data_IF_331182977069
#
_entry.id   IF_331182977069
#
_cell.length_a   1.000
_cell.length_b   1.000
_cell.length_c   1.000
_cell.angle_alpha   90.00
_cell.angle_beta   90.00
_cell.angle_gamma   90.00
#
_symmetry.space_group_name_H-M   'P 1'
#
loop_
_entity.id
_entity.type
_entity.pdbx_description
1 polymer ?
#
# COMPACT_ATOMS: atom_id res chain seq x y z
N UNK A 1 48.67 1.32 -54.38
CA UNK A 1 48.63 1.94 -52.68
C UNK A 1 46.83 1.48 -52.47
N UNK A 2 46.81 1.01 -51.86
CA UNK A 2 45.54 0.19 -51.18
C UNK A 2 44.94 0.63 -49.77
N UNK A 3 43.97 1.99 -49.96
CA UNK A 3 43.32 2.32 -49.19
C UNK A 3 42.62 2.32 -48.08
N UNK A 4 42.83 1.40 -46.69
CA UNK A 4 42.42 0.67 -45.79
C UNK A 4 41.35 1.65 -45.37
N UNK A 5 39.85 1.63 -45.44
CA UNK A 5 38.73 2.46 -45.05
C UNK A 5 38.69 1.55 -43.38
N UNK A 6 38.38 2.33 -41.96
CA UNK A 6 38.46 1.97 -40.90
C UNK A 6 37.23 2.28 -40.62
N UNK A 7 35.91 1.17 -40.77
CA UNK A 7 35.41 1.86 -40.25
C UNK A 7 35.23 2.00 -38.45
N UNK A 8 35.00 3.21 -37.97
CA UNK A 8 34.62 2.98 -36.99
C UNK A 8 33.20 3.00 -36.14
N UNK A 9 32.69 1.21 -35.36
CA UNK A 9 31.05 1.61 -35.25
C UNK A 9 31.30 2.02 -33.77
N UNK A 10 30.64 2.99 -33.48
CA UNK A 10 30.71 3.78 -32.61
C UNK A 10 29.09 2.94 -31.79
N UNK A 11 29.59 2.03 -30.69
CA UNK A 11 28.57 1.49 -30.09
C UNK A 11 27.74 2.58 -28.86
N UNK A 12 26.60 2.69 -29.34
CA UNK A 12 25.85 3.94 -28.40
C UNK A 12 25.54 2.43 -27.31
N UNK A 13 26.01 2.97 -26.31
CA UNK A 13 25.35 2.45 -25.04
C UNK A 13 24.00 2.88 -24.55
N UNK A 14 23.21 2.73 -24.90
CA UNK A 14 21.80 2.83 -24.28
C UNK A 14 21.63 2.66 -22.56
N UNK A 15 22.51 3.77 -22.01
CA UNK A 15 22.33 3.68 -20.67
C UNK A 15 20.44 3.87 -20.17
N UNK A 16 20.02 1.95 -20.07
CA UNK A 16 19.03 2.10 -19.50
C UNK A 16 18.66 2.13 -17.82
N UNK A 17 18.69 3.77 -17.59
CA UNK A 17 18.11 4.25 -16.87
C UNK A 17 17.24 3.38 -15.88
N UNK A 18 17.18 2.50 -14.72
CA UNK A 18 16.88 1.95 -13.40
C UNK A 18 15.46 2.62 -14.17
N UNK A 19 13.85 2.57 -14.32
CA UNK A 19 12.76 2.94 -14.53
C UNK A 19 12.13 3.26 -12.96
N UNK A 20 12.46 4.76 -12.51
CA UNK A 20 11.69 5.31 -11.21
C UNK A 20 10.26 5.08 -11.59
N UNK A 21 9.61 5.37 -10.45
CA UNK A 21 8.16 5.65 -10.62
C UNK A 21 7.56 6.08 -12.00
N UNK A 22 6.82 5.85 -12.77
CA UNK A 22 6.39 6.52 -13.63
C UNK A 22 5.18 8.05 -13.56
N UNK A 23 5.67 8.42 -13.19
CA UNK A 23 4.98 9.63 -12.96
C UNK A 23 3.28 9.86 -13.30
N UNK A 24 3.74 9.53 -14.66
CA UNK A 24 2.33 10.07 -16.06
C UNK A 24 1.04 8.58 -15.41
N UNK A 25 1.91 7.39 -14.96
CA UNK A 25 0.78 6.20 -14.53
C UNK A 25 0.58 6.41 -13.10
N UNK A 26 1.24 6.96 -12.24
CA UNK A 26 0.84 6.96 -10.58
C UNK A 26 -0.26 7.97 -10.96
N UNK A 27 0.24 9.51 -11.46
CA UNK A 27 -1.61 9.66 -11.60
C UNK A 27 -2.86 9.07 -12.73
N UNK A 28 -2.53 8.46 -13.65
CA UNK A 28 -3.17 8.18 -14.61
C UNK A 28 -3.95 7.01 -13.43
N UNK A 29 -3.16 6.67 -12.17
CA UNK A 29 -4.34 5.75 -12.19
C UNK A 29 -4.92 5.85 -10.81
N UNK A 30 -4.14 7.25 -10.41
CA UNK A 30 -5.39 7.85 -9.29
C UNK A 30 -6.48 8.71 -9.79
N UNK A 31 -6.40 9.01 -11.20
CA UNK A 31 -7.33 9.94 -11.40
C UNK A 31 -8.44 9.02 -11.75
N UNK A 32 -8.51 7.65 -12.83
CA UNK A 32 -9.08 6.61 -13.08
C UNK A 32 -10.24 6.53 -11.24
N UNK A 33 -9.30 6.29 -10.53
CA UNK A 33 -9.90 5.86 -9.44
C UNK A 33 -10.92 6.53 -8.29
N UNK A 34 -10.22 7.95 -8.64
CA UNK A 34 -11.60 8.69 -8.10
C UNK A 34 -12.51 9.60 -9.00
N UNK A 35 -12.67 8.94 -9.91
CA UNK A 35 -13.60 9.31 -10.71
C UNK A 35 -15.33 9.38 -10.43
N UNK A 36 -15.97 9.75 -10.83
CA UNK A 36 -17.21 10.17 -10.60
C UNK A 36 -17.68 8.45 -11.05
N UNK A 37 -17.27 8.36 -11.81
CA UNK A 37 -17.84 6.72 -12.65
C UNK A 37 -17.43 5.25 -11.53
N UNK A 38 -16.71 5.77 -10.83
CA UNK A 38 -16.42 4.73 -9.26
C UNK A 38 -17.36 5.23 -8.29
N UNK A 39 -18.05 6.30 -8.54
CA UNK A 39 -18.96 6.88 -7.07
C UNK A 39 -18.55 6.72 -5.70
N UNK A 40 -17.18 6.77 -5.77
CA UNK A 40 -16.91 6.63 -4.36
C UNK A 40 -16.12 5.39 -4.20
N UNK A 41 -16.31 4.32 -4.55
CA UNK A 41 -15.76 2.76 -4.57
C UNK A 41 -16.75 2.42 -3.15
N UNK A 42 -17.69 2.69 -2.36
CA UNK A 42 -18.25 1.48 -1.41
C UNK A 42 -18.30 0.40 -1.45
N UNK A 43 -17.74 -0.22 -0.39
CA UNK A 43 -17.62 -1.83 0.05
C UNK A 43 -19.35 -2.32 -0.78
N UNK A 44 -18.91 -3.31 -1.25
CA UNK A 44 -20.79 -3.80 -1.22
C UNK A 44 -21.44 -3.15 -2.61
N UNK A 45 -20.80 -2.54 -3.74
CA UNK A 45 -21.63 -1.32 -4.31
C UNK A 45 -20.86 -2.34 -5.99
N UNK A 46 -21.92 -2.44 -6.63
CA UNK A 46 -21.21 -2.20 -8.07
C UNK A 46 -20.55 -1.42 -8.90
N UNK A 47 -20.07 -0.17 -7.99
CA UNK A 47 -18.60 0.87 -8.57
C UNK A 47 -17.40 0.22 -7.61
N UNK A 48 -17.96 0.03 -6.61
CA UNK A 48 -16.32 -0.88 -5.38
C UNK A 48 -15.98 -1.85 -6.94
N UNK A 49 -16.87 -3.15 -7.23
CA UNK A 49 -16.39 -3.90 -7.82
C UNK A 49 -16.03 -3.87 -9.18
N UNK A 50 -16.07 -2.59 -9.72
CA UNK A 50 -15.56 -1.64 -10.94
C UNK A 50 -14.39 -1.59 -10.29
N UNK A 51 -14.20 -1.20 -9.34
CA UNK A 51 -12.41 -0.29 -8.79
C UNK A 51 -12.00 -1.48 -8.86
N UNK A 52 -12.07 -2.63 -8.20
CA UNK A 52 -11.95 -4.17 -8.17
C UNK A 52 -11.32 -5.02 -9.52
N UNK A 53 -11.92 -4.90 -10.64
CA UNK A 53 -11.77 -5.05 -12.10
C UNK A 53 -10.48 -4.23 -12.41
N UNK A 54 -10.85 -3.04 -12.10
CA UNK A 54 -9.35 -1.78 -12.70
C UNK A 54 -8.07 -2.40 -12.25
N UNK A 55 -8.14 -2.63 -10.58
CA UNK A 55 -6.98 -2.97 -9.77
C UNK A 55 -6.24 -4.29 -10.26
N UNK A 56 -7.41 -5.62 -10.36
CA UNK A 56 -6.79 -6.77 -10.82
C UNK A 56 -6.26 -6.67 -12.44
N UNK A 57 -7.06 -6.04 -13.29
CA UNK A 57 -6.38 -5.22 -14.27
C UNK A 57 -5.23 -5.28 -14.69
N UNK A 58 -4.95 -4.05 -13.59
CA UNK A 58 -3.25 -3.58 -13.63
C UNK A 58 -2.43 -4.46 -12.89
N UNK A 59 -2.96 -5.32 -11.61
CA UNK A 59 -2.05 -6.43 -11.16
C UNK A 59 -1.28 -7.27 -12.62
N UNK A 60 -2.70 -7.49 -13.65
CA UNK A 60 -2.17 -8.84 -14.63
C UNK A 60 -1.36 -7.91 -15.40
N UNK A 61 -1.66 -6.67 -15.79
CA UNK A 61 -0.84 -5.93 -16.77
C UNK A 61 0.75 -5.80 -16.31
N UNK A 62 0.83 -5.32 -14.93
CA UNK A 62 1.73 -5.62 -14.79
C UNK A 62 2.61 -6.72 -14.37
N UNK A 63 2.18 -7.82 -14.62
CA UNK A 63 2.48 -9.71 -14.20
C UNK A 63 2.87 -9.53 -13.04
N UNK A 64 1.62 -9.21 -11.83
CA UNK A 64 1.97 -10.10 -10.83
C UNK A 64 1.55 -11.65 -10.84
N UNK A 65 1.92 -12.05 -9.58
CA UNK A 65 1.33 -13.78 -9.53
C UNK A 65 0.69 -13.52 -8.64
N UNK A 66 -0.46 -14.33 -8.20
CA UNK A 66 -1.42 -14.71 -7.52
C UNK A 66 -1.64 -15.93 -7.01
N UNK A 67 -2.36 -16.12 -5.74
CA UNK A 67 -2.35 -16.96 -5.39
C UNK A 67 -3.52 -17.86 -5.23
N UNK A 68 -3.72 -18.79 -4.98
CA UNK A 68 -4.90 -19.74 -5.31
C UNK A 68 -5.29 -19.54 -6.85
N UNK A 69 -6.41 -19.53 -7.37
CA UNK A 69 -6.93 -19.66 -8.61
C UNK A 69 -6.98 -17.64 -9.12
N UNK A 70 -7.43 -16.90 -8.54
CA UNK A 70 -7.37 -15.18 -8.69
C UNK A 70 -6.51 -14.50 -7.97
N UNK A 71 -6.25 -13.32 -8.33
CA UNK A 71 -5.98 -11.97 -7.60
C UNK A 71 -7.27 -11.56 -6.38
N UNK A 72 -8.66 -12.03 -6.80
CA UNK A 72 -9.69 -11.91 -5.79
C UNK A 72 -10.21 -12.46 -4.45
N UNK A 73 -10.09 -12.16 -3.62
CA UNK A 73 -10.38 -12.98 -2.03
C UNK A 73 -11.68 -12.39 -1.38
N UNK A 74 -12.54 -12.85 -2.12
CA UNK A 74 -13.98 -12.69 -1.47
C UNK A 74 -14.18 -13.08 0.09
N UNK A 75 -14.84 -12.33 0.82
CA UNK A 75 -15.10 -12.25 2.29
C UNK A 75 -16.39 -11.44 2.53
N UNK A 76 -17.32 -11.85 3.90
CA UNK A 76 -18.44 -11.21 4.13
C UNK A 76 -18.27 -10.54 5.59
N UNK A 77 -19.06 -9.94 6.14
CA UNK A 77 -19.05 -9.32 7.25
C UNK A 77 -20.50 -8.84 7.47
N UNK A 78 -20.87 -8.79 8.42
CA UNK A 78 -22.16 -7.63 9.19
C UNK A 78 -21.87 -6.42 9.21
N UNK A 79 -22.23 -5.65 8.92
CA UNK A 79 -22.41 -4.36 8.84
C UNK A 79 -22.85 -3.54 10.48
N UNK A 80 -22.77 -2.47 11.00
CA UNK A 80 -23.50 -1.82 12.34
C UNK A 80 -24.98 -2.05 12.13
N UNK A 81 -25.64 -2.21 11.13
CA UNK A 81 -26.76 -2.22 11.34
C UNK A 81 -27.29 -3.34 10.96
N UNK A 82 -26.37 -4.87 10.91
CA UNK A 82 -26.49 -6.01 10.87
C UNK A 82 -27.55 -6.76 9.35
N UNK A 83 -26.46 -5.80 8.68
CA UNK A 83 -26.61 -6.32 7.32
C UNK A 83 -25.09 -7.13 6.80
N UNK A 84 -25.80 -7.93 5.64
CA UNK A 84 -25.05 -8.56 5.34
C UNK A 84 -23.92 -7.92 3.99
N UNK A 85 -22.74 -7.80 4.63
CA UNK A 85 -21.82 -6.75 3.79
C UNK A 85 -21.16 -8.04 2.57
N UNK A 86 -20.99 -8.15 1.61
CA UNK A 86 -19.58 -9.11 0.31
C UNK A 86 -18.76 -7.88 0.63
N UNK A 87 -17.21 -7.88 0.73
CA UNK A 87 -15.97 -7.40 0.02
C UNK A 87 -15.38 -8.20 -0.14
N UNK A 88 -14.35 -7.62 -1.19
CA UNK A 88 -13.07 -8.26 -1.83
C UNK A 88 -11.94 -7.94 -1.83
N UNK A 89 -10.79 -8.39 -0.87
CA UNK A 89 -9.82 -8.00 -0.99
C UNK A 89 -9.06 -8.81 -2.25
N UNK A 90 -8.02 -7.56 -2.79
CA UNK A 90 -7.61 -8.08 -3.94
C UNK A 90 -6.21 -8.28 -4.04
N UNK A 91 -4.93 -9.43 -3.95
CA UNK A 91 -3.76 -9.69 -3.76
C UNK A 91 -3.22 -10.14 -4.80
N UNK A 92 -1.67 -9.18 -5.21
CA UNK A 92 -0.52 -10.20 -6.34
C UNK A 92 0.61 -10.08 -5.62
N UNK A 93 1.53 -10.83 -5.87
CA UNK A 93 2.38 -10.91 -5.35
C UNK A 93 3.91 -11.20 -6.23
N UNK A 94 4.92 -10.53 -5.87
CA UNK A 94 6.41 -10.88 -6.62
C UNK A 94 7.12 -11.58 -6.22
N UNK A 95 7.73 -12.38 -5.99
CA UNK A 95 8.54 -13.75 -5.36
C UNK A 95 9.97 -12.98 -5.42
N UNK A 96 10.63 -12.82 -3.83
CA UNK A 96 12.08 -12.37 -3.59
C UNK A 96 12.76 -13.52 -4.05
N UNK A 97 13.82 -13.81 -2.86
CA UNK A 97 15.56 -14.12 -3.29
C UNK A 97 14.90 -14.99 -2.01
N UNK A 98 13.93 -14.40 -0.92
CA UNK A 98 13.27 -15.44 0.30
C UNK A 98 12.20 -15.67 0.69
N UNK A 99 12.05 -16.36 0.89
CA UNK A 99 10.46 -16.56 1.66
C UNK A 99 10.01 -15.81 2.41
N UNK A 100 10.20 -14.60 3.00
CA UNK A 100 9.67 -14.03 3.92
C UNK A 100 8.72 -13.03 2.96
N UNK A 101 7.95 -12.42 3.55
CA UNK A 101 7.01 -11.38 3.26
C UNK A 101 6.82 -10.24 3.87
N UNK A 102 6.84 -9.42 3.18
CA UNK A 102 6.51 -7.62 3.71
C UNK A 102 5.57 -7.37 2.33
N UNK A 103 4.03 -7.41 3.23
CA UNK A 103 2.58 -6.89 2.88
C UNK A 103 2.80 -5.11 2.66
N UNK A 104 2.33 -4.97 1.76
CA UNK A 104 2.61 -3.44 1.06
C UNK A 104 0.79 -3.75 0.86
N UNK A 105 0.36 -2.38 1.20
CA UNK A 105 -1.21 -2.64 1.27
C UNK A 105 -1.59 -0.88 0.92
N UNK A 106 -2.64 -0.74 0.19
CA UNK A 106 -3.60 0.67 0.49
C UNK A 106 -5.01 -0.25 0.49
N UNK A 107 -6.28 0.23 1.22
CA UNK A 107 -7.43 0.28 1.08
C UNK A 107 -7.91 0.77 -0.36
N UNK A 108 -8.84 0.29 -0.83
CA UNK A 108 -9.44 0.95 -2.24
C UNK A 108 -11.04 1.00 -1.92
N UNK A 109 -11.74 0.83 -1.04
CA UNK A 109 -13.15 1.53 -1.18
C UNK A 109 -12.74 2.72 -0.19
N UNK A 110 -14.14 3.57 -0.21
CA UNK A 110 -14.60 4.51 0.13
C UNK A 110 -16.11 5.25 0.77
N UNK A 111 -16.48 6.10 0.72
CA UNK A 111 -17.25 6.54 1.59
C UNK A 111 -18.77 6.03 0.38
N UNK A 112 -18.65 6.54 -0.98
CA UNK A 112 -19.42 6.35 -1.86
C UNK A 112 -20.82 7.74 -2.01
N UNK A 113 -21.72 6.69 -2.22
CA UNK A 113 -22.51 8.31 -2.07
C UNK A 113 -23.18 8.34 -1.07
N UNK A 114 -23.57 9.65 -0.33
CA UNK A 114 -24.22 9.91 1.09
C UNK A 114 -24.55 11.91 0.39
N UNK A 115 -25.72 12.02 0.75
CA UNK A 115 -26.66 12.91 0.40
C UNK A 115 -26.62 13.25 -0.78
N UNK A 116 -26.96 12.31 -1.62
CA UNK A 116 -26.91 12.71 -3.12
C UNK A 116 -25.26 13.18 -4.11
N UNK A 117 -24.46 13.45 -3.00
CA UNK A 117 -22.72 14.10 -3.24
C UNK A 117 -22.10 12.34 -3.08
N UNK A 118 -21.23 12.48 -4.42
CA UNK A 118 -20.05 11.77 -4.85
C UNK A 118 -19.10 12.04 -3.86
N UNK A 119 -18.26 10.84 -3.12
CA UNK A 119 -17.28 10.84 -2.46
C UNK A 119 -16.67 10.35 -2.92
N UNK A 120 -15.33 11.32 -3.85
CA UNK A 120 -14.56 10.44 -4.59
C UNK A 120 -13.44 9.55 -4.14
N UNK A 121 -13.18 10.25 -2.78
CA UNK A 121 -11.85 10.08 -2.09
C UNK A 121 -10.18 9.42 -2.75
N UNK A 122 -10.04 10.79 -3.19
CA UNK A 122 -9.00 10.90 -4.41
C UNK A 122 -7.78 10.85 -3.34
N UNK A 123 -7.26 11.60 -2.21
CA UNK A 123 -6.46 11.24 -1.20
C UNK A 123 -7.12 9.86 -0.49
N UNK A 124 -7.63 9.87 -0.36
CA UNK A 124 -8.33 8.90 0.85
C UNK A 124 -9.17 8.12 -0.29
N UNK A 125 -9.03 6.73 -0.85
CA UNK A 125 -7.52 6.61 -0.76
C UNK A 125 -6.79 6.24 -2.36
N UNK A 126 -7.96 6.61 -3.11
CA UNK A 126 -7.12 6.06 -4.52
C UNK A 126 -5.29 6.56 -4.87
N UNK A 127 -5.13 7.22 -3.90
CA UNK A 127 -3.93 8.05 -3.54
C UNK A 127 -2.49 6.04 -3.40
N UNK A 128 -3.34 5.70 -2.08
CA UNK A 128 -2.59 4.91 -1.95
C UNK A 128 -2.42 3.92 -2.63
N UNK A 129 -3.72 3.35 -3.28
CA UNK A 129 -4.09 2.28 -4.93
C UNK A 129 -2.79 2.56 -5.80
N UNK A 130 -2.86 3.78 -6.28
CA UNK A 130 -2.03 4.42 -6.74
C UNK A 130 -0.74 4.51 -6.89
N UNK A 131 -0.20 4.48 -5.88
CA UNK A 131 1.33 3.99 -5.13
C UNK A 131 1.76 2.71 -5.21
N UNK A 132 0.49 1.96 -4.48
CA UNK A 132 0.73 0.65 -4.34
C UNK A 132 0.99 0.07 -5.51
N UNK A 133 0.10 0.13 -7.03
CA UNK A 133 0.47 0.09 -7.95
C UNK A 133 1.72 0.26 -8.82
N UNK A 134 1.88 1.83 -8.32
CA UNK A 134 3.84 1.94 -8.82
C UNK A 134 4.74 1.22 -8.47
N UNK A 135 4.76 1.16 -6.82
CA UNK A 135 5.70 0.24 -6.30
C UNK A 135 5.55 -1.50 -6.66
N UNK A 136 4.55 -1.73 -7.69
CA UNK A 136 4.24 -3.37 -7.61
C UNK A 136 5.04 -3.32 -9.39
N UNK A 137 5.08 -2.16 -9.93
CA UNK A 137 5.52 -1.77 -11.35
C UNK A 137 7.15 -2.02 -11.32
N UNK A 138 7.65 -1.19 -10.48
CA UNK A 138 9.02 -1.66 -10.23
C UNK A 138 9.49 -2.28 -9.75
N UNK A 139 9.25 -3.33 -8.55
CA UNK A 139 9.71 -4.31 -8.17
C UNK A 139 9.54 -5.36 -8.99
N UNK A 140 8.32 -5.65 -10.66
CA UNK A 140 8.53 -6.26 -11.46
C UNK A 140 9.51 -6.13 -12.11
N UNK A 141 10.41 -5.16 -12.47
CA UNK A 141 11.30 -5.33 -12.95
C UNK A 141 12.57 -5.33 -12.37
N UNK A 142 12.60 -4.99 -10.62
CA UNK A 142 13.86 -5.15 -9.67
C UNK A 142 13.48 -6.20 -8.27
N UNK A 143 13.98 -7.27 -8.83
CA UNK A 143 13.66 -8.39 -8.26
C UNK A 143 14.06 -8.36 -6.58
N UNK A 144 13.31 -7.94 -5.35
CA UNK A 144 13.03 -8.01 -3.88
C UNK A 144 13.87 -8.97 -3.62
N UNK A 145 14.60 -8.62 -2.17
CA UNK A 145 15.49 -9.75 -1.50
C UNK A 145 14.19 -10.52 -0.92
N UNK A 146 12.49 -9.93 -0.13
CA UNK A 146 11.77 -11.16 0.51
C UNK A 146 11.09 -10.43 -0.59
N UNK A 147 9.90 -11.68 -0.68
CA UNK A 147 8.67 -11.96 -1.21
C UNK A 147 7.65 -10.67 -1.05
N UNK A 148 7.43 -10.08 -1.96
CA UNK A 148 6.57 -8.82 -1.61
C UNK A 148 5.16 -9.15 -1.71
N UNK A 149 3.85 -8.54 -1.04
CA UNK A 149 2.74 -9.04 -1.48
C UNK A 149 2.04 -7.71 -1.21
N UNK A 150 1.31 -7.71 -2.68
CA UNK A 150 0.54 -6.42 -3.20
C UNK A 150 -0.76 -6.29 -2.81
N UNK A 151 -1.58 -6.06 -1.34
CA UNK A 151 -2.89 -5.74 -1.27
C UNK A 151 -3.18 -5.09 -1.46
N UNK A 152 -4.54 -4.63 -2.07
CA UNK A 152 -5.62 -3.70 -2.12
C UNK A 152 -6.83 -4.22 -1.20
N UNK A 153 -6.51 -3.65 -0.09
CA UNK A 153 -8.25 -3.99 1.04
C UNK A 153 -9.51 -3.34 0.34
N UNK A 154 -10.57 -4.19 1.20
CA UNK A 154 -11.59 -3.80 1.00
C UNK A 154 -12.24 -3.58 2.19
N UNK A 155 -13.61 -2.69 2.49
CA UNK A 155 -14.01 -2.46 3.62
C UNK A 155 -13.24 -2.24 4.60
N UNK A 156 -12.03 -1.23 4.73
CA UNK A 156 -11.65 -0.42 5.98
C UNK A 156 -12.16 0.70 6.25
N UNK A 157 -13.31 1.52 5.60
CA UNK A 157 -14.11 2.70 5.85
C UNK A 157 -15.93 2.04 6.79
N UNK A 158 -15.56 0.98 6.57
CA UNK A 158 -16.42 -0.22 7.60
C UNK A 158 -16.04 -0.43 8.78
N UNK A 159 -14.50 -0.04 9.03
CA UNK A 159 -13.99 -0.65 10.57
C UNK A 159 -13.12 -2.29 9.91
N UNK A 160 -12.12 -1.45 8.77
CA UNK A 160 -11.10 -2.73 8.77
C UNK A 160 -10.77 -3.91 8.24
N UNK A 161 -12.26 -4.16 7.79
CA UNK A 161 -12.60 -5.35 7.81
C UNK A 161 -12.21 -6.63 6.91
N UNK A 162 -11.51 -5.90 5.58
CA UNK A 162 -10.73 -6.72 4.67
C UNK A 162 -9.72 -7.01 5.37
N UNK A 163 -8.70 -6.14 6.16
CA UNK A 163 -7.54 -6.08 6.63
C UNK A 163 -7.58 -7.46 8.01
N UNK A 164 -8.45 -7.70 8.93
CA UNK A 164 -9.04 -8.38 9.72
C UNK A 164 -9.62 -9.66 8.89
N UNK A 165 -10.25 -9.77 7.66
CA UNK A 165 -10.33 -11.12 6.75
C UNK A 165 -9.19 -11.48 6.29
N UNK A 166 -8.47 -10.98 6.13
CA UNK A 166 -7.08 -11.44 5.75
C UNK A 166 -6.21 -11.69 6.85
N UNK A 167 -6.14 -11.27 7.94
CA UNK A 167 -5.45 -12.08 9.25
C UNK A 167 -6.35 -12.96 9.59
N UNK A 168 -7.53 -13.37 9.29
CA UNK A 168 -8.04 -14.61 10.15
C UNK A 168 -7.99 -15.69 8.94
N UNK A 169 -7.94 -15.20 7.58
CA UNK A 169 -7.44 -16.15 6.77
C UNK A 169 -6.39 -16.37 5.51
N UNK A 170 -5.41 -16.23 6.01
CA UNK A 170 -4.68 -15.69 4.80
C UNK A 170 -4.14 -16.66 3.61
N UNK A 171 -3.87 -16.11 2.83
CA UNK A 171 -3.65 -16.96 1.58
C UNK A 171 -2.36 -17.51 1.80
N UNK A 172 -1.52 -17.27 2.42
CA UNK A 172 -0.97 -17.69 2.83
C UNK A 172 -0.26 -18.07 4.53
N UNK A 173 0.93 -18.67 4.47
CA UNK A 173 1.74 -19.08 6.10
C UNK A 173 1.80 -17.93 6.68
N UNK A 174 1.01 -17.35 8.06
CA UNK A 174 1.33 -15.80 7.90
C UNK A 174 2.28 -16.10 9.21
N UNK A 175 2.75 -16.89 9.29
CA UNK A 175 4.15 -17.26 9.99
C UNK A 175 5.31 -16.01 9.04
N UNK A 176 5.13 -16.25 7.87
CA UNK A 176 5.77 -15.67 7.19
C UNK A 176 5.82 -13.95 6.75
N UNK A 177 4.60 -13.61 7.40
CA UNK A 177 5.07 -11.62 7.60
C UNK A 177 5.18 -11.09 8.39
N UNK A 178 6.45 -10.66 7.84
CA UNK A 178 7.36 -10.11 8.90
C UNK A 178 7.48 -8.69 8.88
N UNK A 179 6.86 -7.81 7.93
CA UNK A 179 6.30 -6.69 7.76
C UNK A 179 4.99 -6.40 7.89
N UNK A 180 4.45 -5.47 7.39
CA UNK A 180 3.55 -4.60 6.81
C UNK A 180 3.63 -3.35 6.25
N UNK A 181 3.71 -3.04 5.13
CA UNK A 181 3.82 -1.71 5.01
C UNK A 181 2.26 -0.91 4.02
N UNK A 182 2.01 0.22 5.27
CA UNK A 182 0.34 0.35 4.44
C UNK A 182 0.66 2.16 3.99
N UNK A 183 -0.35 1.87 2.94
CA UNK A 183 -0.15 3.45 2.57
C UNK A 183 -1.68 4.17 1.92
N UNK A 184 -1.47 5.01 2.86
CA UNK A 184 -3.07 5.47 3.22
C UNK A 184 -3.23 7.32 3.60
N UNK A 185 -3.64 7.99 2.40
CA UNK A 185 -3.94 9.24 2.26
C UNK A 185 -1.97 10.07 1.93
N UNK A 186 -1.89 9.74 0.88
CA UNK A 186 -0.64 9.83 0.35
C UNK A 186 -0.57 11.14 -0.13
N UNK A 187 -1.19 12.09 -1.06
CA UNK A 187 -1.50 12.94 -2.08
C UNK A 187 -1.62 14.55 -1.66
N UNK A 188 -2.08 14.49 -0.41
CA UNK A 188 -2.37 15.82 -0.22
C UNK A 188 -1.48 16.61 0.87
N UNK A 189 -0.76 16.99 0.68
CA UNK A 189 0.05 18.25 1.95
C UNK A 189 0.92 19.08 1.40
N UNK A 190 0.74 20.24 1.36
CA UNK A 190 1.52 22.04 1.08
C UNK A 190 2.77 22.01 1.77
N UNK A 191 2.56 20.94 2.79
CA UNK A 191 4.05 21.52 3.78
C UNK A 191 5.34 20.66 3.21
N UNK A 192 4.80 19.56 2.38
CA UNK A 192 6.03 18.82 1.76
C UNK A 192 6.26 17.51 2.88
N UNK A 193 5.17 17.32 3.98
CA UNK A 193 5.29 15.54 5.04
C UNK A 193 4.46 15.03 5.01
N UNK A 194 5.17 13.71 4.57
CA UNK A 194 4.70 12.73 4.99
C UNK A 194 5.28 12.08 5.52
N UNK A 195 4.00 11.33 6.72
CA UNK A 195 4.35 10.41 8.07
C UNK A 195 4.89 8.76 7.50
N UNK A 196 5.84 8.80 8.55
CA UNK A 196 5.98 7.21 8.28
C UNK A 196 6.10 6.40 10.38
N UNK A 197 4.54 6.31 10.20
CA UNK A 197 4.06 5.92 11.67
C UNK A 197 4.71 4.09 12.04
N UNK A 198 4.89 3.74 13.15
CA UNK A 198 5.34 2.27 13.77
C UNK A 198 6.61 2.05 14.19
N UNK A 199 7.29 3.64 14.34
CA UNK A 199 8.76 3.57 14.73
C UNK A 199 8.50 3.66 16.67
N UNK A 200 7.79 3.49 16.86
CA UNK A 200 7.54 3.66 18.52
C UNK A 200 7.84 2.24 19.12
N UNK A 201 7.22 1.25 18.56
CA UNK A 201 7.35 -0.11 18.84
C UNK A 201 8.52 -0.90 18.27
N UNK A 202 8.92 -0.16 17.48
CA UNK A 202 10.25 -0.98 16.47
C UNK A 202 11.30 0.76 16.00
N UNK A 203 11.76 0.94 16.98
CA UNK A 203 12.67 1.68 16.74
C UNK A 203 13.77 1.86 15.73
N UNK A 204 13.91 0.56 15.17
CA UNK A 204 15.14 0.04 14.56
C UNK A 204 14.36 0.41 12.70
N UNK A 205 13.09 1.00 12.80
CA UNK A 205 11.85 1.21 11.44
C UNK A 205 12.64 2.57 11.58
N UNK A 206 12.90 3.60 12.30
CA UNK A 206 13.73 4.67 12.64
C UNK A 206 14.90 4.96 11.69
N UNK A 207 15.73 4.16 12.37
CA UNK A 207 17.55 4.30 12.23
C UNK A 207 17.18 3.55 10.58
N UNK A 208 16.74 2.60 9.96
CA UNK A 208 16.65 2.37 8.49
C UNK A 208 15.80 2.96 7.81
N UNK A 209 14.80 4.00 8.12
CA UNK A 209 14.46 4.93 7.13
C UNK A 209 14.83 6.01 6.61
N UNK A 210 16.12 6.38 7.75
CA UNK A 210 16.63 7.38 7.83
C UNK A 210 17.26 7.81 6.14
N UNK A 211 17.06 8.88 5.73
CA UNK A 211 17.37 9.18 4.68
C UNK A 211 16.74 8.78 3.69
N UNK A 212 15.22 7.87 3.69
CA UNK A 212 14.90 7.70 3.10
C UNK A 212 13.53 8.07 2.07
N UNK A 213 13.73 9.83 1.90
CA UNK A 213 13.37 10.95 1.28
C UNK A 213 14.06 11.78 1.00
N UNK A 214 15.69 11.58 0.64
CA UNK A 214 16.71 11.84 -0.21
C UNK A 214 16.36 12.11 -1.77
N UNK A 215 16.37 13.08 -2.37
CA UNK A 215 15.96 13.50 -3.41
C UNK A 215 14.28 13.43 -4.22
N UNK A 216 13.42 12.97 -3.03
CA UNK A 216 12.55 13.11 -3.50
C UNK A 216 11.58 14.28 -3.27
N UNK A 217 12.31 15.30 -3.09
CA UNK A 217 11.36 16.73 -2.50
C UNK A 217 10.54 16.81 -1.22
N UNK A 218 10.39 15.96 -0.43
CA UNK A 218 9.78 16.11 0.36
C UNK A 218 10.53 15.36 2.37
N UNK A 219 9.55 15.09 2.98
CA UNK A 219 10.62 15.11 3.98
C UNK A 219 9.57 13.98 4.92
N UNK A 220 10.03 12.96 5.21
CA UNK A 220 9.58 12.17 5.86
C UNK A 220 9.21 12.13 7.26
N UNK A 221 8.79 12.63 8.31
CA UNK A 221 8.86 12.81 9.94
C UNK A 221 8.25 11.26 10.28
N UNK A 222 8.35 11.53 11.75
CA UNK A 222 8.05 10.36 12.30
C UNK A 222 7.07 10.64 13.91
N UNK A 223 5.56 9.91 13.96
CA UNK A 223 5.20 10.33 15.36
C UNK A 223 4.38 9.42 14.96
N UNK A 224 2.91 9.90 15.73
CA UNK A 224 1.69 8.98 16.01
C UNK A 224 1.57 8.05 16.38
N UNK A 225 2.35 7.21 16.63
CA UNK A 225 2.41 5.90 17.13
C UNK A 225 2.69 5.29 18.32
N UNK A 226 2.91 7.00 19.06
CA UNK A 226 3.18 6.26 20.70
C UNK A 226 1.51 6.67 20.98
N UNK A 227 0.68 5.88 22.18
CA UNK A 227 0.15 5.18 22.67
C UNK A 227 -1.17 6.48 23.95
N UNK A 228 0.60 7.15 24.45
CA UNK A 228 0.33 8.28 25.32
C UNK A 228 -0.21 9.75 24.66
N UNK A 229 -0.48 9.80 22.90
CA UNK A 229 -0.85 10.72 21.89
C UNK A 229 -3.00 10.24 22.44
N UNK A 230 -2.98 9.64 22.53
CA UNK A 230 -4.72 8.97 22.60
C UNK A 230 -5.46 9.01 21.37
N UNK A 231 -6.08 10.18 20.60
CA UNK A 231 -6.66 10.30 19.97
C UNK A 231 -5.78 10.44 18.32
N UNK A 232 -4.37 11.07 19.25
CA UNK A 232 -2.94 11.30 17.64
C UNK A 232 -2.85 9.99 17.37
N UNK A 233 -2.68 8.65 18.15
CA UNK A 233 -2.20 7.24 17.83
C UNK A 233 -2.64 6.69 16.64
N UNK A 234 -2.24 7.10 15.61
CA UNK A 234 -2.64 6.55 14.25
C UNK A 234 -2.25 5.05 14.30
N UNK A 235 -2.24 4.46 15.44
CA UNK A 235 -2.13 2.84 15.40
C UNK A 235 -2.46 1.95 14.86
N UNK A 236 -3.85 2.28 14.97
CA UNK A 236 -5.49 1.71 15.00
C UNK A 236 -6.32 2.57 13.95
N UNK A 237 -5.89 3.26 13.11
CA UNK A 237 -6.61 4.44 12.64
C UNK A 237 -6.62 4.19 11.24
N UNK A 238 -6.00 2.43 10.33
CA UNK A 238 -5.99 2.40 9.33
C UNK A 238 -5.99 0.65 9.17
N UNK A 239 -5.55 0.33 7.61
CA UNK A 239 -4.93 -1.08 7.93
C UNK A 239 -4.06 -1.70 8.13
N UNK A 240 -3.04 -1.06 8.95
CA UNK A 240 -1.81 -1.44 9.58
C UNK A 240 -2.46 -2.24 11.43
N UNK A 241 -3.60 -1.59 11.47
CA UNK A 241 -4.19 -1.54 13.20
C UNK A 241 -4.45 -3.07 13.34
N UNK A 242 -4.58 -4.09 12.60
CA UNK A 242 -5.13 -5.38 12.58
C UNK A 242 -3.94 -5.99 12.76
N UNK A 243 -2.70 -5.61 11.98
CA UNK A 243 -1.45 -5.88 12.09
C UNK A 243 -0.32 -5.87 13.46
N UNK A 244 -0.82 -4.83 13.96
CA UNK A 244 -0.21 -4.13 14.63
C UNK A 244 -1.01 -4.94 16.44
N UNK A 245 -2.09 -5.66 16.40
CA UNK A 245 -2.95 -5.82 17.28
C UNK A 245 -2.35 -7.42 17.24
N UNK A 246 -1.44 -8.06 15.89
CA UNK A 246 -0.94 -8.92 16.29
C UNK A 246 0.00 -9.26 15.99
N UNK A 247 1.14 -8.38 16.49
CA UNK A 247 2.25 -8.20 16.72
C UNK A 247 3.48 -8.05 15.20
N UNK A 248 2.62 -7.60 14.60
CA UNK A 248 3.35 -7.59 13.30
C UNK A 248 4.01 -6.35 12.90
N UNK A 249 5.20 -5.61 12.99
CA UNK A 249 5.76 -4.73 12.94
C UNK A 249 4.90 -4.48 11.60
N UNK A 250 5.28 -2.81 11.45
CA UNK A 250 4.40 -1.84 10.37
C UNK A 250 5.13 -0.77 10.33
N UNK A 251 4.73 -0.26 9.23
CA UNK A 251 5.20 1.30 8.70
C UNK A 251 3.77 1.72 7.80
N UNK A 252 3.18 2.69 8.18
CA UNK A 252 2.17 3.06 7.65
C UNK A 252 2.49 4.38 7.49
N UNK A 253 2.10 4.94 6.23
CA UNK A 253 2.77 6.01 5.30
C UNK A 253 1.37 6.96 5.49
N UNK A 254 1.22 8.39 5.42
CA UNK A 254 0.29 9.10 5.19
C UNK A 254 0.52 10.44 5.73
N UNK A 255 -0.98 11.67 5.62
CA UNK A 255 -0.37 13.09 6.01
C UNK A 255 -1.69 13.06 6.95
N UNK A 256 -1.51 14.11 7.60
CA UNK A 256 -2.59 14.77 8.64
C UNK A 256 -3.94 15.26 7.93
N UNK A 257 -5.16 15.02 8.69
CA UNK A 257 -6.27 15.35 8.40
C UNK A 257 -6.45 16.76 7.28
N UNK A 258 -6.41 16.78 5.95
CA UNK A 258 -6.76 18.03 5.75
C UNK A 258 -8.30 18.50 5.70
N UNK A 259 -8.09 19.35 4.73
CA UNK A 259 -9.62 20.43 4.55
C UNK A 259 -10.80 19.63 3.88
N UNK A 260 -10.30 18.64 3.23
CA UNK A 260 -10.96 17.97 2.13
C UNK A 260 -10.94 16.25 2.39
N UNK A 261 -10.80 16.12 3.56
CA UNK A 261 -10.58 14.72 4.15
C UNK A 261 -12.18 14.38 4.39
N UNK A 262 -12.88 12.96 3.87
CA UNK A 262 -13.91 12.95 4.05
C UNK A 262 -15.71 13.99 3.69
N UNK A 263 -14.80 14.45 2.53
CA UNK A 263 -15.25 15.52 1.77
C UNK A 263 -15.73 15.07 0.46
N UNK A 264 -16.54 15.59 -0.25
CA UNK A 264 -17.25 15.55 -1.80
C UNK A 264 -16.18 16.42 -2.34
N UNK A 265 -15.20 17.20 -1.64
CA UNK A 265 -13.72 17.78 -2.23
C UNK A 265 -12.74 17.13 -2.36
N UNK A 266 -12.62 16.06 -1.77
CA UNK A 266 -11.17 15.08 -1.96
C UNK A 266 -11.65 14.46 -3.49
N UNK A 267 -10.81 15.18 -4.62
CA UNK A 267 -11.09 14.94 -6.05
C UNK A 267 -9.58 14.96 -6.06
N UNK A 268 -9.26 14.41 -7.63
CA UNK A 268 -8.11 14.77 -8.07
C UNK A 268 -7.79 15.60 -8.71
N UNK A 269 -8.27 16.84 -8.59
CA UNK A 269 -7.95 18.17 -9.05
C UNK A 269 -7.57 19.28 -7.85
N UNK A 270 -7.62 18.73 -6.45
CA UNK A 270 -7.20 19.21 -5.37
C UNK A 270 -6.27 18.63 -4.66
N UNK A 271 -5.47 17.30 -5.08
CA UNK A 271 -4.41 16.33 -4.76
C UNK A 271 -3.18 18.03 -5.07
N UNK A 272 -2.15 17.47 -4.40
CA UNK A 272 -0.72 18.04 -4.46
C UNK A 272 -0.29 17.02 -5.42
N UNK A 273 -0.17 17.26 -6.92
CA UNK A 273 0.81 16.41 -7.89
C UNK A 273 1.80 16.16 -7.48
N UNK A 274 2.60 17.22 -7.46
CA UNK A 274 4.30 16.63 -7.09
C UNK A 274 4.36 16.81 -5.69
N UNK A 275 3.62 16.57 -4.24
CA UNK A 275 4.14 16.34 -3.35
C UNK A 275 3.64 14.10 -3.67
N UNK A 276 2.44 14.21 -4.17
CA UNK A 276 2.11 12.70 -4.43
C UNK A 276 3.41 11.68 -4.97
N UNK A 277 4.20 12.64 -6.16
CA UNK A 277 4.85 11.89 -6.44
C UNK A 277 6.19 11.61 -5.82
N UNK A 278 6.48 12.90 -4.71
CA UNK A 278 7.25 12.99 -4.14
C UNK A 278 7.56 11.84 -2.59
N UNK A 279 6.04 11.72 -2.62
CA UNK A 279 5.66 10.76 -1.68
C UNK A 279 6.06 9.16 -1.96
N UNK A 280 5.19 8.89 -3.58
CA UNK A 280 5.34 7.77 -4.01
C UNK A 280 7.05 7.11 -3.73
N UNK A 281 8.06 8.26 -4.25
CA UNK A 281 9.39 8.23 -3.88
C UNK A 281 10.53 8.14 -3.01
N UNK A 282 9.75 8.88 -1.80
CA UNK A 282 10.12 8.63 -0.49
C UNK A 282 9.71 7.02 -0.06
N UNK A 283 8.59 6.62 -0.77
CA UNK A 283 8.22 5.24 -0.34
C UNK A 283 8.84 4.02 -0.82
N UNK A 284 9.02 4.25 -2.05
CA UNK A 284 10.06 3.55 -3.18
C UNK A 284 11.31 3.45 -1.98
N UNK A 285 11.99 4.39 -2.23
CA UNK A 285 13.06 4.48 -1.09
C UNK A 285 12.96 3.78 0.30
N UNK A 286 11.77 3.92 0.91
CA UNK A 286 11.94 3.04 1.74
C UNK A 286 11.90 1.92 2.21
N UNK A 287 11.07 1.80 1.15
CA UNK A 287 10.61 0.39 1.14
C UNK A 287 11.78 -0.60 0.68
N UNK A 288 12.63 -0.42 -0.29
CA UNK A 288 13.67 -0.41 -0.75
C UNK A 288 14.67 -1.18 0.53
N UNK A 289 15.01 -0.02 1.76
CA UNK A 289 15.91 0.21 3.14
C UNK A 289 15.24 -0.78 3.37
N UNK A 290 13.83 -0.96 3.83
CA UNK A 290 13.08 -2.01 4.49
C UNK A 290 13.54 -3.49 3.64
N UNK A 291 13.22 -3.66 2.47
CA UNK A 291 13.46 -4.84 2.37
C UNK A 291 15.13 -5.69 1.97
N UNK A 292 15.85 -4.44 1.87
CA UNK A 292 17.49 -4.95 2.37
C UNK A 292 17.95 -5.44 3.80
N UNK A 293 17.34 -4.64 4.68
CA UNK A 293 17.17 -4.74 6.25
C UNK A 293 16.17 -5.59 7.00
N UNK A 294 15.50 -6.10 5.83
CA UNK A 294 13.83 -6.90 7.43
C UNK A 294 14.22 -7.65 8.12
N UNK A 295 16.01 -8.27 7.83
CA UNK A 295 16.41 -9.37 9.17
C UNK A 295 16.34 -8.57 10.43
N UNK A 296 16.74 -7.09 10.20
CA UNK A 296 16.97 -6.20 11.69
C UNK A 296 15.50 -6.15 12.48
N UNK A 297 14.34 -6.04 11.53
CA UNK A 297 12.92 -6.39 12.27
C UNK A 297 12.71 -6.80 13.22
N UNK A 298 12.63 -7.31 14.16
CA UNK A 298 11.99 -8.43 15.10
C UNK A 298 10.66 -8.40 15.06
N UNK A 299 9.68 -9.25 14.46
CA UNK A 299 8.43 -9.75 15.17
C UNK A 299 8.54 -9.56 16.87
N UNK A 300 8.21 -8.81 17.76
CA UNK A 300 7.88 -9.67 18.77
C UNK A 300 7.11 -10.70 18.69
N UNK A 301 8.19 -11.34 18.81
CA UNK A 301 7.46 -12.79 19.30
C UNK A 301 6.72 -13.02 20.82
N UNK A 302 5.88 -12.68 20.99
CA UNK A 302 5.07 -12.78 22.57
C UNK A 302 4.75 -14.32 22.18
N UNK A 303 5.51 -15.29 22.76
CA UNK A 303 5.14 -16.94 23.10
C UNK A 303 3.74 -17.48 22.98
N UNK A 304 2.92 -16.25 23.70
CA UNK A 304 0.91 -16.35 23.60
C UNK A 304 1.04 -16.37 22.36
N UNK A 305 1.08 -15.31 21.49
CA UNK A 305 0.52 -15.13 20.40
C UNK A 305 0.71 -16.11 19.12
N UNK A 306 1.78 -16.59 19.38
CA UNK A 306 2.56 -17.55 18.40
C UNK A 306 1.60 -19.30 19.01
N UNK A 307 0.96 -19.36 19.91
CA UNK A 307 0.65 -20.80 21.07
C UNK A 307 -0.93 -19.99 19.95
N UNK A 308 -1.58 -19.34 20.15
CA UNK A 308 -3.48 -18.70 19.86
C UNK A 308 -3.06 -18.89 18.07
N UNK A 309 -2.21 -18.85 17.45
CA UNK A 309 -2.28 -19.21 15.94
C UNK A 309 -2.19 -20.23 15.40
N UNK A 310 -1.24 -21.33 16.05
CA UNK A 310 -0.90 -22.95 16.35
C UNK A 310 -2.39 -23.20 16.19
N UNK A 311 -3.09 -22.84 17.42
CA UNK A 311 -4.19 -23.13 17.99
C UNK A 311 -5.52 -22.96 17.28
N UNK A 312 -5.64 -21.94 16.12
CA UNK A 312 -6.58 -21.79 15.53
C UNK A 312 -6.33 -22.41 14.06
N UNK A 313 -4.90 -22.76 14.01
CA UNK A 313 -4.85 -23.63 12.68
C UNK A 313 -4.65 -25.11 12.62
N UNK A 314 -5.30 -25.46 13.86
CA UNK A 314 -5.68 -26.78 14.14
C UNK A 314 -7.31 -27.08 14.36
N UNK A 315 -7.59 -25.88 14.58
CA UNK A 315 -9.02 -26.57 14.71
C UNK A 315 -10.22 -25.78 13.44
N UNK A 316 -9.43 -25.56 11.94
CA UNK A 316 -10.09 -25.40 10.79
C UNK A 316 -9.30 -26.79 9.94
#
# INVERSE_FOLDING_TARGET
>A
MKKLLTFFILLITATVSAQDISRTQLLKDLEILSSDVYEGRKTGTPENRMAANYITGRFKDIGLSYYQDSFKHPFAFKSRNGENIQGTNLIGYIEGKSNRVIVISAHYDHVGITKSLIYNGADDNASGVAGLLALATYYKNHKPNNTLLFVAFDGEEMGLQGAYSFLRNPVLDGSRIELMVNLDMISHNDKKELYAVGSFKNPIIKKILKNADEKSGINILFGHDDPKLGRDDWTMQSDQGPFAQNNIPFVYFGVEDHRDYHKPTDEYQNINKDFFYGAATAILNSLNKLDNQLKKISRNTNPAFQRTLKEKMIMN
#
